data_IF_230786222300
#
_entry.id   IF_230786222300
#
_cell.length_a   1.000
_cell.length_b   1.000
_cell.length_c   1.000
_cell.angle_alpha   90.00
_cell.angle_beta   90.00
_cell.angle_gamma   90.00
#
_symmetry.space_group_name_H-M   'P 1'
#
loop_
_entity.id
_entity.type
_entity.pdbx_description
1 polymer ?
#
# COMPACT_ATOMS: atom_id res chain seq x y z
N UNK A 1 16.56 -18.11 -4.87
CA UNK A 1 15.30 -17.97 -3.90
C UNK A 1 15.01 -17.54 -2.95
N UNK A 2 15.54 -17.43 -1.77
CA UNK A 2 14.61 -16.39 -0.98
C UNK A 2 15.43 -14.92 -1.29
N UNK A 3 16.29 -14.75 -1.74
CA UNK A 3 16.95 -13.62 -1.84
C UNK A 3 16.04 -12.76 -3.05
N UNK A 4 15.77 -13.48 -3.75
CA UNK A 4 14.83 -13.48 -4.89
C UNK A 4 13.90 -12.57 -4.64
N UNK A 5 13.38 -13.34 -3.62
CA UNK A 5 11.98 -12.91 -3.26
C UNK A 5 12.25 -11.54 -2.25
N UNK A 6 12.89 -11.63 -1.71
CA UNK A 6 13.38 -10.71 -0.55
C UNK A 6 13.17 -9.20 -1.75
N UNK A 7 14.12 -9.14 -2.79
CA UNK A 7 14.60 -8.16 -3.47
C UNK A 7 13.12 -8.01 -4.55
N UNK A 8 12.35 -8.76 -4.66
CA UNK A 8 10.89 -8.61 -5.24
C UNK A 8 10.06 -7.81 -4.33
N UNK A 9 9.74 -8.19 -2.80
CA UNK A 9 9.13 -7.49 -1.74
C UNK A 9 9.93 -6.07 -1.81
N UNK A 10 11.36 -5.75 -1.69
CA UNK A 10 11.46 -4.27 -1.69
C UNK A 10 11.39 -3.63 -2.80
N UNK A 11 11.36 -4.41 -3.91
CA UNK A 11 10.51 -3.72 -4.78
C UNK A 11 9.10 -3.12 -5.47
N UNK A 12 8.24 -4.17 -4.29
CA UNK A 12 6.86 -4.67 -4.53
C UNK A 12 6.03 -3.24 -4.23
N UNK A 13 5.50 -2.49 -5.51
CA UNK A 13 4.55 -1.47 -5.24
C UNK A 13 3.13 -1.61 -6.06
N UNK A 14 2.09 -0.67 -5.33
CA UNK A 14 0.71 -0.97 -6.26
C UNK A 14 0.33 -0.35 -7.62
N UNK A 15 0.27 -1.18 -8.31
CA UNK A 15 0.22 -1.23 -9.96
C UNK A 15 -1.03 -0.16 -10.23
N UNK A 16 -1.12 0.85 -11.14
CA UNK A 16 -1.85 1.18 -11.59
C UNK A 16 -3.76 1.13 -11.17
N UNK A 17 -3.52 0.31 -11.81
CA UNK A 17 -5.40 -0.75 -11.82
C UNK A 17 -5.75 -1.16 -11.00
N UNK A 18 -4.07 -1.74 -9.42
CA UNK A 18 -4.40 -2.07 -8.69
C UNK A 18 -5.37 -1.91 -7.64
N UNK A 19 -6.21 -2.29 -7.11
CA UNK A 19 -6.67 -2.11 -5.71
C UNK A 19 -5.98 -1.90 -4.66
N UNK A 20 -6.33 -1.32 -3.11
CA UNK A 20 -5.47 -1.64 -2.37
C UNK A 20 -5.60 -2.99 -1.42
N UNK A 21 -6.81 -3.70 -1.75
CA UNK A 21 -6.71 -5.01 -1.16
C UNK A 21 -5.92 -6.15 -1.80
N UNK A 22 -5.58 -5.88 -3.19
CA UNK A 22 -5.60 -6.96 -4.16
C UNK A 22 -3.96 -6.98 -4.10
N UNK A 23 -3.04 -5.21 -3.83
CA UNK A 23 -1.89 -5.43 -2.90
C UNK A 23 -1.45 -5.55 -2.11
N UNK A 24 -2.44 -5.65 -1.04
CA UNK A 24 -2.36 -6.11 0.22
C UNK A 24 -2.16 -7.70 0.53
N UNK A 25 -3.12 -8.61 -0.64
CA UNK A 25 -2.87 -9.97 -0.91
C UNK A 25 -1.31 -10.34 -1.32
N UNK A 26 -0.95 -9.30 -2.06
CA UNK A 26 0.21 -9.60 -2.87
C UNK A 26 1.47 -9.10 -1.76
N UNK A 27 1.64 -7.97 -0.93
CA UNK A 27 2.31 -7.84 0.04
C UNK A 27 2.19 -8.81 0.91
N UNK A 28 1.49 -9.38 1.66
CA UNK A 28 0.90 -10.46 2.65
C UNK A 28 1.71 -11.83 1.90
N UNK A 29 1.51 -12.12 0.72
CA UNK A 29 2.20 -13.00 0.53
C UNK A 29 3.58 -13.02 0.34
N UNK A 30 4.31 -11.91 -0.07
CA UNK A 30 5.90 -12.01 -0.36
C UNK A 30 6.67 -11.65 1.01
N UNK A 31 5.67 -10.52 2.09
CA UNK A 31 6.03 -10.32 3.68
C UNK A 31 6.56 -11.72 4.34
N UNK A 32 6.10 -13.26 3.99
CA UNK A 32 6.32 -14.29 4.38
C UNK A 32 8.17 -14.71 4.21
N UNK A 33 8.37 -13.82 3.18
CA UNK A 33 10.03 -13.95 2.98
C UNK A 33 10.90 -13.51 3.60
N UNK A 34 10.38 -11.92 3.75
CA UNK A 34 11.13 -10.51 4.12
C UNK A 34 10.69 -9.98 5.44
N UNK A 35 10.90 -11.39 6.75
CA UNK A 35 10.17 -11.10 7.96
C UNK A 35 11.20 -10.40 8.36
N UNK A 36 12.82 -10.57 8.15
CA UNK A 36 13.80 -9.97 8.51
C UNK A 36 13.59 -8.14 8.26
N UNK A 37 12.94 -7.89 7.24
CA UNK A 37 12.92 -6.29 6.70
C UNK A 37 12.02 -5.71 7.17
N UNK A 38 10.89 -6.45 7.78
CA UNK A 38 9.68 -6.35 8.53
C UNK A 38 9.68 -6.41 9.67
N UNK A 39 10.57 -6.60 10.52
CA UNK A 39 10.27 -7.14 12.15
C UNK A 39 9.78 -6.39 12.76
N UNK A 40 9.90 -5.03 12.62
CA UNK A 40 8.90 -4.20 13.67
C UNK A 40 7.44 -3.87 12.75
N UNK A 41 6.68 -3.55 13.52
CA UNK A 41 4.88 -3.09 13.40
C UNK A 41 5.36 -1.57 12.20
N UNK A 42 6.30 -0.61 12.86
CA UNK A 42 6.61 0.16 12.42
C UNK A 42 7.08 0.54 10.74
N UNK A 43 8.11 -0.40 10.58
CA UNK A 43 8.93 -0.78 9.43
C UNK A 43 8.31 -1.62 8.83
N UNK A 44 6.78 -2.80 9.16
CA UNK A 44 5.74 -2.87 8.18
C UNK A 44 5.15 -2.08 7.55
N UNK A 45 4.59 -1.37 8.29
CA UNK A 45 3.86 0.04 8.52
C UNK A 45 4.18 0.72 7.19
N UNK A 46 5.58 1.38 7.38
CA UNK A 46 6.02 2.59 6.71
C UNK A 46 6.62 1.29 5.11
N UNK A 47 6.83 0.27 5.31
CA UNK A 47 6.81 -0.29 3.53
C UNK A 47 5.74 -0.55 2.83
N UNK A 48 4.90 -0.61 3.90
CA UNK A 48 3.39 -0.90 2.95
C UNK A 48 2.85 0.59 2.07
N UNK A 49 3.10 1.38 3.49
CA UNK A 49 2.91 2.65 2.63
C UNK A 49 3.18 3.31 1.54
N UNK A 50 4.82 2.88 1.18
CA UNK A 50 5.73 3.66 0.25
C UNK A 50 5.03 2.68 -0.86
N UNK A 51 4.76 1.73 -0.66
CA UNK A 51 4.96 0.78 -2.02
C UNK A 51 3.33 1.01 -2.11
N UNK A 52 2.31 2.17 -1.40
CA UNK A 52 0.81 2.51 -2.08
C UNK A 52 1.13 3.11 -3.40
N UNK A 53 0.21 3.30 -4.12
CA UNK A 53 0.46 4.37 -5.50
C UNK A 53 0.14 5.75 -4.73
N UNK A 54 1.18 6.98 -5.74
CA UNK A 54 1.20 8.27 -5.23
C UNK A 54 0.03 9.07 -4.56
N UNK A 55 -1.42 8.75 -5.61
CA UNK A 55 -2.74 8.95 -5.51
C UNK A 55 -3.05 8.77 -3.76
N UNK A 56 -3.12 7.63 -3.69
CA UNK A 56 -3.16 7.25 -2.22
C UNK A 56 -2.12 8.15 -1.12
N UNK A 57 -0.74 7.46 -1.36
CA UNK A 57 0.48 7.79 -0.22
C UNK A 57 0.14 9.10 0.00
N UNK A 58 -0.08 10.09 -1.01
CA UNK A 58 -0.04 11.28 -0.79
C UNK A 58 -0.96 12.24 0.72
N UNK A 59 -1.70 11.47 0.73
CA UNK A 59 -3.02 11.68 1.86
C UNK A 59 -2.80 11.32 2.76
N UNK A 60 -2.04 9.92 3.17
CA UNK A 60 -1.51 9.69 4.53
C UNK A 60 0.09 10.38 4.58
N UNK A 61 0.72 10.92 3.92
CA UNK A 61 1.86 11.43 4.44
C UNK A 61 1.61 11.83 5.36
N UNK A 62 0.52 12.93 5.42
CA UNK A 62 0.80 13.86 6.86
C UNK A 62 0.46 13.44 8.58
N UNK A 63 -0.42 11.91 8.13
CA UNK A 63 -0.87 11.31 8.82
C UNK A 63 0.22 10.16 9.71
N UNK A 64 0.19 10.12 11.47
CA UNK A 64 0.64 9.60 12.11
C UNK A 64 0.32 8.29 11.88
N UNK A 65 0.33 7.37 11.42
CA UNK A 65 0.18 5.91 10.79
C UNK A 65 1.23 4.76 11.40
N UNK A 66 1.22 4.26 12.47
CA UNK A 66 2.43 3.67 12.95
C UNK A 66 2.11 2.10 12.93
N UNK A 67 1.17 1.65 12.76
CA UNK A 67 0.74 0.15 12.31
C UNK A 67 0.75 0.16 11.00
N UNK A 68 0.90 -1.44 10.48
CA UNK A 68 0.47 -1.95 9.03
C UNK A 68 -0.99 -1.79 9.10
N UNK A 69 -2.13 -2.09 10.24
CA UNK A 69 -3.69 -1.70 10.23
C UNK A 69 -4.35 -0.47 9.96
N UNK A 70 -3.40 0.62 10.62
CA UNK A 70 -4.01 1.89 10.54
C UNK A 70 -3.70 2.61 8.88
N UNK A 71 -2.30 2.07 8.70
CA UNK A 71 -2.28 2.14 7.25
C UNK A 71 -3.31 1.59 6.18
N UNK A 72 -3.74 0.62 6.22
CA UNK A 72 -4.59 -0.38 5.11
C UNK A 72 -6.24 0.28 5.33
N UNK A 73 -6.37 0.46 6.89
CA UNK A 73 -7.92 1.02 7.01
C UNK A 73 -7.63 2.25 6.08
N UNK A 74 -6.77 3.35 6.28
CA UNK A 74 -6.83 4.70 5.94
C UNK A 74 -6.08 4.74 4.43
N UNK A 75 -5.78 3.80 3.64
CA UNK A 75 -5.41 3.73 2.10
C UNK A 75 -7.04 3.37 1.87
N UNK A 76 -7.74 2.15 2.23
CA UNK A 76 -9.25 1.96 1.74
C UNK A 76 -9.80 2.58 1.63
N UNK A 77 -10.28 3.92 2.66
CA UNK A 77 -10.92 5.08 2.82
C UNK A 77 -10.27 6.17 1.53
N UNK A 78 -9.44 6.73 1.53
CA UNK A 78 -8.37 7.18 0.38
C UNK A 78 -8.89 6.47 -0.96
N UNK A 79 -8.96 5.49 -0.98
CA UNK A 79 -8.99 4.98 -2.68
C UNK A 79 -10.67 4.98 -2.90
N UNK A 80 -11.48 4.74 -2.19
CA UNK A 80 -13.04 4.86 -2.27
C UNK A 80 -13.48 6.59 -2.85
N UNK A 81 -12.61 7.08 -2.24
CA UNK A 81 -12.89 8.88 -1.95
C UNK A 81 -12.05 9.11 -3.36
N UNK A 82 -10.93 8.71 -3.67
CA UNK A 82 -9.93 8.97 -5.06
C UNK A 82 -11.41 8.42 -6.43
N UNK A 83 -11.60 7.08 -6.00
CA UNK A 83 -12.38 6.46 -6.95
C UNK A 83 -13.50 7.43 -7.41
N UNK A 84 -13.98 7.73 -6.38
CA UNK A 84 -15.46 8.71 -6.25
C UNK A 84 -15.42 9.90 -6.98
N UNK A 85 -14.25 10.87 -6.43
CA UNK A 85 -14.13 12.03 -7.37
C UNK A 85 -13.43 11.80 -8.90
N UNK A 86 -12.54 10.74 -9.30
CA UNK A 86 -12.71 10.44 -10.93
C UNK A 86 -13.85 10.06 -11.19
N UNK A 87 -14.85 9.54 -11.00
CA UNK A 87 -16.48 9.40 -11.25
C UNK A 87 -16.81 10.38 -11.75
N UNK A 88 -17.22 11.33 -11.03
CA UNK A 88 -17.48 12.87 -10.42
C UNK A 88 -17.33 13.30 -11.60
N UNK A 89 -16.06 13.80 -11.97
CA UNK A 89 -15.34 14.50 -13.43
C UNK A 89 -15.06 14.02 -14.36
N UNK A 90 -15.39 12.77 -14.63
CA UNK A 90 -15.84 11.85 -15.62
C UNK A 90 -17.24 12.42 -16.60
N UNK A 91 -18.14 12.02 -15.05
CA UNK A 91 -19.77 12.49 -15.55
C UNK A 91 -19.87 13.29 -15.95
N UNK A 92 -19.07 14.54 -15.72
CA UNK A 92 -19.60 15.98 -15.90
C UNK A 92 -19.04 16.59 -17.33
N UNK A 93 -18.03 15.45 -18.27
CA UNK A 93 -17.81 15.36 -19.55
C UNK A 93 -18.31 15.24 -20.75
#
# INVERSE_FOLDING_TARGET
MKDDMVEEFLKLEQVEDETVKDYEARFARLSRFATHVIDTKERRATRFKNGLKYGIRKFLTAMTLNTYGQVLDKAQRVEKDVEAGRKYYRDQR
#
